data_IF_587978478790
#
_entry.id   IF_587978478790
#
_cell.length_a   1.000
_cell.length_b   1.000
_cell.length_c   1.000
_cell.angle_alpha   90.00
_cell.angle_beta   90.00
_cell.angle_gamma   90.00
#
_symmetry.space_group_name_H-M   'P 1'
#
loop_
_entity.id
_entity.type
_entity.pdbx_description
1 polymer ?
#
# COMPACT_ATOMS: atom_id res chain seq x y z
N UNK A 1 -19.40 18.12 9.46
CA UNK A 1 -18.94 16.85 8.68
C UNK A 1 -18.18 17.24 7.71
N UNK A 2 -16.94 17.16 7.38
CA UNK A 2 -16.21 17.71 6.40
C UNK A 2 -16.00 16.41 4.96
N UNK A 3 -16.63 16.80 4.68
CA UNK A 3 -16.25 15.91 3.19
C UNK A 3 -15.34 16.59 1.92
N UNK A 4 -13.83 16.25 2.76
CA UNK A 4 -12.74 16.23 1.96
C UNK A 4 -12.18 14.84 1.39
N UNK A 5 -12.53 14.12 1.95
CA UNK A 5 -11.74 12.85 1.28
C UNK A 5 -11.68 12.95 -0.39
N UNK A 6 -12.69 13.12 -1.21
CA UNK A 6 -13.24 13.04 -2.63
C UNK A 6 -11.69 13.32 -3.55
N UNK A 7 -11.36 14.68 -3.43
CA UNK A 7 -10.04 15.02 -4.10
C UNK A 7 -8.74 14.47 -4.27
N UNK A 8 -8.66 14.09 -2.50
CA UNK A 8 -6.89 13.18 -2.29
C UNK A 8 -7.23 12.26 -2.71
N UNK A 9 -8.08 11.23 -3.15
CA UNK A 9 -8.25 9.97 -3.43
C UNK A 9 -8.06 9.96 -5.06
N UNK A 10 -8.80 10.74 -5.77
CA UNK A 10 -8.31 11.33 -7.31
C UNK A 10 -6.81 11.69 -7.77
N UNK A 11 -6.24 12.17 -6.83
CA UNK A 11 -4.86 12.51 -6.67
C UNK A 11 -3.65 11.94 -6.69
N UNK A 12 -4.11 10.73 -5.70
CA UNK A 12 -3.33 9.57 -5.52
C UNK A 12 -3.39 8.68 -6.75
N UNK A 13 -4.72 8.19 -7.74
CA UNK A 13 -5.08 7.43 -8.81
C UNK A 13 -4.52 7.95 -9.92
N UNK A 14 -4.25 9.21 -10.04
CA UNK A 14 -3.58 9.72 -11.01
C UNK A 14 -1.59 9.39 -10.96
N UNK A 15 -1.35 10.09 -9.72
CA UNK A 15 -0.10 9.25 -9.30
C UNK A 15 0.18 7.82 -9.54
N UNK A 16 -0.55 7.05 -9.21
CA UNK A 16 -0.59 5.48 -9.44
C UNK A 16 -0.54 4.72 -10.91
N UNK A 17 -1.61 5.96 -11.42
CA UNK A 17 -1.10 5.57 -13.09
C UNK A 17 0.15 6.52 -13.73
N UNK A 18 0.83 7.41 -13.52
CA UNK A 18 1.88 7.59 -13.56
C UNK A 18 3.04 6.89 -13.80
N UNK A 19 3.22 6.01 -12.33
CA UNK A 19 3.69 5.17 -11.96
C UNK A 19 3.87 3.72 -12.79
N UNK A 20 5.51 3.33 -12.82
CA UNK A 20 5.63 2.42 -13.99
C UNK A 20 5.51 1.11 -12.53
N UNK A 21 4.64 0.97 -12.56
CA UNK A 21 3.73 -0.24 -11.72
C UNK A 21 3.61 -1.42 -12.86
N UNK A 22 4.02 -2.68 -12.37
CA UNK A 22 3.15 -4.04 -13.04
C UNK A 22 1.81 -4.16 -12.02
N UNK A 23 1.30 -4.86 -13.03
CA UNK A 23 -0.38 -5.34 -12.72
C UNK A 23 -0.23 -5.38 -11.45
N UNK A 24 0.66 -6.18 -10.59
CA UNK A 24 0.69 -7.12 -9.17
C UNK A 24 0.92 -5.99 -8.53
N UNK A 25 1.97 -4.88 -8.24
CA UNK A 25 2.07 -3.43 -7.68
C UNK A 25 0.89 -2.51 -7.77
N UNK A 26 0.55 -2.77 -8.88
CA UNK A 26 -0.75 -1.71 -9.19
C UNK A 26 -1.79 -2.27 -7.79
N UNK A 27 -2.55 -3.38 -7.99
CA UNK A 27 -3.32 -4.76 -7.32
C UNK A 27 -2.75 -3.99 -5.46
N UNK A 28 -1.26 -4.34 -5.71
CA UNK A 28 -0.86 -3.89 -4.20
C UNK A 28 -1.53 -2.63 -3.53
N UNK A 29 -0.79 -1.81 -4.75
CA UNK A 29 -1.62 0.16 -4.50
C UNK A 29 -2.95 0.35 -3.98
N UNK A 30 -3.97 -0.20 -4.91
CA UNK A 30 -4.96 0.19 -4.97
C UNK A 30 -5.65 -1.02 -3.95
N UNK A 31 -5.37 -1.93 -3.42
CA UNK A 31 -5.61 -2.15 -1.64
C UNK A 31 -5.32 -1.20 -0.75
N UNK A 32 -4.36 -0.31 -0.34
CA UNK A 32 -4.14 0.53 0.27
C UNK A 32 -4.26 2.20 -0.20
N UNK A 33 -5.09 2.04 -1.43
CA UNK A 33 -6.04 3.14 -1.85
C UNK A 33 -6.80 3.18 -1.02
N UNK A 34 -8.11 2.31 -1.29
CA UNK A 34 -9.16 1.91 -0.66
C UNK A 34 -8.85 2.25 0.65
N UNK A 35 -7.93 1.84 1.58
CA UNK A 35 -8.36 2.64 2.98
C UNK A 35 -7.72 3.49 3.02
N UNK A 36 -7.31 4.46 2.41
CA UNK A 36 -6.45 5.57 2.35
C UNK A 36 -6.28 6.63 4.08
N UNK A 37 -5.17 6.40 3.87
CA UNK A 37 -4.68 6.87 5.64
C UNK A 37 -5.17 6.05 6.39
N UNK A 38 -5.69 4.85 6.37
CA UNK A 38 -5.79 3.88 7.65
C UNK A 38 -4.80 2.71 7.51
N UNK A 39 -4.79 2.64 8.71
CA UNK A 39 -3.70 1.45 8.98
C UNK A 39 -4.27 0.16 8.47
N UNK A 40 -3.55 -0.97 7.62
CA UNK A 40 -3.94 -2.18 7.16
C UNK A 40 -3.04 -2.81 7.82
N UNK A 41 -3.56 -4.00 8.29
CA UNK A 41 -2.59 -5.39 9.08
C UNK A 41 -1.97 -5.82 7.96
N UNK A 42 -0.83 -6.27 7.93
CA UNK A 42 -0.18 -7.03 6.67
C UNK A 42 -0.45 -7.97 6.66
N UNK A 43 -1.26 -9.11 7.79
CA UNK A 43 -1.52 -10.70 7.43
C UNK A 43 -3.28 -10.30 6.27
N UNK A 44 -4.07 -8.92 6.61
CA UNK A 44 -4.62 -8.78 6.13
C UNK A 44 -4.87 -8.73 5.02
N UNK A 45 -3.61 -7.63 4.31
CA UNK A 45 -3.55 -7.42 3.26
C UNK A 45 -2.83 -8.67 2.38
N UNK A 46 -1.87 -9.31 3.20
CA UNK A 46 -1.80 -10.55 2.94
C UNK A 46 -2.90 -11.51 2.13
N UNK A 47 -3.58 -11.60 2.83
CA UNK A 47 -4.79 -12.46 2.67
C UNK A 47 -5.55 -11.80 1.33
N UNK A 48 -6.07 -10.12 1.23
CA UNK A 48 -6.46 -9.94 0.16
C UNK A 48 -5.79 -9.52 -0.76
N UNK A 49 -4.54 -9.73 -1.28
CA UNK A 49 -3.69 -9.74 -2.49
C UNK A 49 -3.31 -11.25 -3.17
N UNK A 50 -3.69 -12.08 -2.41
CA UNK A 50 -3.10 -13.57 -2.35
C UNK A 50 -4.09 -14.50 -2.41
N UNK A 51 -5.47 -13.74 -2.45
CA UNK A 51 -6.50 -14.53 -2.42
C UNK A 51 -6.59 -15.53 -3.57
N UNK A 52 -6.93 -16.51 -3.45
CA UNK A 52 -6.71 -17.94 -4.34
C UNK A 52 -5.78 -18.60 -4.26
N UNK A 53 -5.18 -18.04 -3.76
CA UNK A 53 -3.73 -18.99 -3.37
C UNK A 53 -3.51 -20.07 -2.47
N UNK A 54 -3.55 -21.13 -2.42
CA UNK A 54 -2.85 -21.62 -0.92
C UNK A 54 -2.04 -21.68 -0.37
N UNK A 55 -1.88 -20.99 0.23
CA UNK A 55 -0.45 -20.33 1.28
C UNK A 55 -0.54 -20.50 2.31
N UNK A 56 0.38 -21.44 3.28
CA UNK A 56 -0.08 -21.16 4.21
C UNK A 56 1.25 -19.83 5.45
N UNK A 57 0.45 -19.20 6.08
CA UNK A 57 0.08 -17.39 6.08
C UNK A 57 1.47 -16.91 6.83
N UNK A 58 2.38 -17.72 6.89
CA UNK A 58 3.88 -17.18 7.12
C UNK A 58 5.18 -16.74 6.35
N UNK A 59 4.73 -17.46 4.97
CA UNK A 59 5.50 -16.78 3.63
C UNK A 59 4.78 -16.27 3.01
N UNK A 60 3.64 -15.42 2.87
CA UNK A 60 3.27 -14.60 2.43
C UNK A 60 3.47 -12.99 3.16
N UNK A 61 3.50 -12.91 4.14
CA UNK A 61 3.80 -11.70 4.84
C UNK A 61 5.14 -11.46 5.42
N UNK A 62 6.07 -12.14 5.02
CA UNK A 62 7.75 -11.55 4.51
C UNK A 62 8.01 -11.30 3.30
N UNK A 63 7.24 -12.31 2.56
CA UNK A 63 6.81 -11.69 0.35
C UNK A 63 6.53 -10.07 0.88
N UNK A 64 5.40 -10.08 1.55
CA UNK A 64 4.76 -8.50 1.65
C UNK A 64 5.81 -7.60 1.74
N UNK A 65 6.56 -7.83 3.02
CA UNK A 65 7.85 -6.53 3.37
C UNK A 65 8.70 -5.96 2.23
N UNK A 66 8.76 -6.88 1.25
CA UNK A 66 9.91 -6.78 -0.20
C UNK A 66 8.91 -6.17 -1.18
N UNK A 67 7.99 -6.81 -1.47
CA UNK A 67 6.72 -5.60 -2.60
C UNK A 67 6.62 -4.21 -1.32
N UNK A 68 6.31 -3.82 -0.56
CA UNK A 68 6.09 -2.89 -0.05
C UNK A 68 7.22 -1.77 0.01
N UNK A 69 8.39 -2.31 -0.02
CA UNK A 69 9.60 -1.99 -0.31
C UNK A 69 9.78 -1.33 -1.80
N UNK A 70 9.73 -2.30 -2.78
CA UNK A 70 9.79 -2.19 -4.33
C UNK A 70 8.39 -1.12 -4.50
N UNK A 71 7.57 -1.07 -4.02
CA UNK A 71 6.26 -0.20 -4.21
C UNK A 71 6.74 1.48 -3.73
N UNK A 72 7.23 1.29 -2.41
CA UNK A 72 7.77 2.54 -1.85
C UNK A 72 9.00 3.51 -2.83
N UNK A 73 9.64 2.33 -3.21
CA UNK A 73 11.00 2.95 -4.06
C UNK A 73 10.71 3.80 -5.27
N UNK A 74 9.49 2.72 -5.76
CA UNK A 74 8.69 3.42 -7.34
C UNK A 74 8.10 4.23 -7.07
N UNK A 75 7.24 5.02 -6.25
CA UNK A 75 6.51 6.09 -5.78
C UNK A 75 7.48 7.07 -4.95
N UNK A 76 9.05 6.99 -4.73
CA UNK A 76 9.83 7.95 -3.90
C UNK A 76 9.91 9.28 -5.20
N UNK A 77 9.56 10.34 -4.36
CA UNK A 77 9.56 11.93 -5.25
C UNK A 77 8.19 11.78 -5.87
N UNK A 78 7.35 11.14 -5.80
CA UNK A 78 5.75 11.38 -6.95
C UNK A 78 4.88 12.19 -5.44
N UNK A 79 5.49 12.37 -4.08
CA UNK A 79 4.58 13.12 -2.85
C UNK A 79 4.07 11.77 -2.25
N UNK A 80 3.73 10.67 -2.67
CA UNK A 80 2.92 9.57 -2.56
C UNK A 80 3.74 8.52 -1.87
N UNK A 81 3.13 8.55 -0.29
CA UNK A 81 4.41 7.89 0.97
C UNK A 81 3.37 6.55 1.00
N UNK A 82 4.17 5.29 1.49
CA UNK A 82 3.60 4.12 1.88
C UNK A 82 4.61 3.98 3.30
N UNK A 83 3.55 4.11 4.59
CA UNK A 83 3.61 4.37 5.50
C UNK A 83 3.90 2.63 6.44
N UNK A 84 4.90 1.97 7.65
CA UNK A 84 5.08 0.90 8.19
C UNK A 84 5.21 1.18 9.77
N UNK A 85 4.17 0.55 10.45
CA UNK A 85 4.04 0.89 11.98
C UNK A 85 5.09 -0.15 12.75
N UNK A 86 6.14 -0.92 11.47
CA UNK A 86 7.53 -1.45 12.70
C UNK A 86 8.64 -1.14 11.61
N UNK A 87 9.54 -1.62 11.90
CA UNK A 87 11.18 -1.33 11.00
C UNK A 87 11.24 -2.72 10.36
N UNK A 88 11.37 -2.79 8.83
CA UNK A 88 11.68 -3.87 8.09
C UNK A 88 10.73 -4.93 7.87
N UNK A 89 11.12 -5.84 8.05
CA UNK A 89 10.52 -7.21 7.38
C UNK A 89 8.99 -7.98 8.43
N UNK A 90 8.76 -7.11 9.59
CA UNK A 90 7.89 -7.08 10.76
C UNK A 90 6.92 -6.86 10.46
N UNK A 91 6.74 -5.23 9.06
CA UNK A 91 5.58 -4.52 9.98
C UNK A 91 4.25 -5.29 10.19
N UNK A 92 3.46 -4.83 11.38
CA UNK A 92 2.23 -5.31 11.18
C UNK A 92 0.78 -4.61 10.58
N UNK A 93 1.62 -3.62 9.73
CA UNK A 93 0.48 -2.78 9.08
C UNK A 93 1.39 -1.82 8.08
N UNK A 94 0.30 -1.59 7.50
CA UNK A 94 0.69 -0.17 6.03
C UNK A 94 -0.32 0.51 5.69
N UNK A 95 -0.06 2.06 5.60
CA UNK A 95 -1.18 2.74 5.56
C UNK A 95 -0.57 3.72 4.10
N UNK A 96 -1.09 4.24 3.24
CA UNK A 96 -0.79 5.19 1.85
C UNK A 96 -1.64 6.82 2.42
N UNK A 97 -0.95 7.41 2.44
CA UNK A 97 -0.68 8.85 2.67
C UNK A 97 0.05 9.83 1.39
N UNK A 98 0.29 11.39 1.74
CA UNK A 98 1.00 12.07 1.46
C UNK A 98 2.39 12.48 1.99
N UNK A 99 3.76 12.64 1.30
CA UNK A 99 4.52 12.96 1.85
C UNK A 99 3.71 14.60 3.10
N UNK A 100 4.19 14.15 4.73
CA UNK A 100 4.24 15.12 6.06
C UNK A 100 2.45 14.83 6.31
N UNK A 101 2.08 14.50 5.86
CA UNK A 101 0.42 13.51 6.08
C UNK A 101 -0.55 14.55 5.88
N UNK A 102 -1.24 14.04 4.80
CA UNK A 102 -2.88 13.94 5.08
C UNK A 102 -2.72 13.10 3.74
#
# INVERSE_FOLDING_TARGET
MSVCEAPIKSEAEEVLDEADLTPRERELAELLLVRWGTWTRGRDLAAAFYVGVAVTMDAPVNAMGVRMHALRTKLAGSGLEIRSDGPGRSSRGYRMAWEGGE
#
